data_IF_983126989793
#
_entry.id   IF_983126989793
#
_cell.length_a   1.000
_cell.length_b   1.000
_cell.length_c   1.000
_cell.angle_alpha   90.00
_cell.angle_beta   90.00
_cell.angle_gamma   90.00
#
_symmetry.space_group_name_H-M   'P 1'
#
loop_
_entity.id
_entity.type
_entity.pdbx_description
1 polymer ?
#
# COMPACT_ATOMS: atom_id res chain seq x y z
N UNK A 1 -15.72 9.39 4.34
CA UNK A 1 -14.18 8.71 4.30
C UNK A 1 -14.11 7.30 4.34
N UNK A 2 -13.29 6.61 3.67
CA UNK A 2 -13.41 5.08 4.25
C UNK A 2 -12.63 4.28 5.49
N UNK A 3 -13.41 3.68 6.17
CA UNK A 3 -13.13 3.07 7.44
C UNK A 3 -11.71 2.79 7.30
N UNK A 4 -10.91 1.99 6.15
CA UNK A 4 -10.37 0.66 6.83
C UNK A 4 -9.01 2.15 6.39
N UNK A 5 -9.01 2.93 5.60
CA UNK A 5 -7.86 3.84 5.11
C UNK A 5 -7.64 4.90 6.82
N UNK A 6 -8.91 5.23 7.16
CA UNK A 6 -8.83 5.98 8.83
C UNK A 6 -8.38 5.27 9.63
N UNK A 7 -8.49 4.20 9.63
CA UNK A 7 -7.71 2.81 10.57
C UNK A 7 -5.68 2.67 10.24
N UNK A 8 -5.73 2.64 8.95
CA UNK A 8 -4.72 2.33 8.73
C UNK A 8 -3.71 4.07 9.22
N UNK A 9 -4.36 4.77 8.63
CA UNK A 9 -2.87 6.25 8.44
C UNK A 9 -2.75 5.98 10.34
N UNK A 10 -4.24 6.17 11.09
CA UNK A 10 -4.20 6.02 12.42
C UNK A 10 -2.53 5.16 13.29
N UNK A 11 -2.95 3.73 12.49
CA UNK A 11 -1.45 2.95 13.22
C UNK A 11 -0.20 3.69 12.27
N UNK A 12 -0.03 4.13 11.28
CA UNK A 12 0.88 4.34 10.73
C UNK A 12 1.35 5.71 11.41
N UNK A 13 0.47 6.70 11.84
CA UNK A 13 0.90 7.53 12.63
C UNK A 13 1.54 7.06 14.00
N UNK A 14 1.04 6.41 14.61
CA UNK A 14 1.40 5.14 15.96
C UNK A 14 2.53 5.05 16.07
N UNK A 15 2.89 3.88 14.65
CA UNK A 15 4.22 3.21 14.32
C UNK A 15 5.16 4.50 13.84
N UNK A 16 5.05 5.88 13.79
CA UNK A 16 6.25 6.48 13.35
C UNK A 16 6.22 7.23 15.04
N UNK A 17 5.64 7.45 15.76
CA UNK A 17 5.76 7.62 17.19
C UNK A 17 6.30 9.21 16.94
N UNK A 18 6.07 10.39 16.06
CA UNK A 18 6.40 11.76 16.25
C UNK A 18 7.87 11.95 15.94
N UNK A 19 8.92 11.09 15.25
CA UNK A 19 10.04 10.84 14.83
C UNK A 19 11.20 9.39 15.77
N UNK A 20 9.76 9.19 16.92
CA UNK A 20 10.54 7.61 17.37
C UNK A 20 9.59 6.74 16.96
N UNK A 21 9.99 6.31 15.88
CA UNK A 21 9.33 5.22 15.35
C UNK A 21 9.67 3.52 16.25
N UNK A 22 8.98 2.81 16.08
CA UNK A 22 8.78 1.94 17.02
C UNK A 22 9.51 0.60 16.12
N UNK A 23 10.84 0.90 16.27
CA UNK A 23 11.61 -0.32 15.48
C UNK A 23 10.83 -1.74 15.62
N UNK A 24 10.84 -2.15 16.81
CA UNK A 24 10.11 -3.79 16.98
C UNK A 24 9.30 -4.13 15.59
N UNK A 25 8.09 -2.72 15.84
CA UNK A 25 6.95 -3.30 14.73
C UNK A 25 7.00 -2.95 13.45
N UNK A 26 7.75 -1.84 13.04
CA UNK A 26 8.56 -1.75 11.53
C UNK A 26 9.67 -2.82 11.25
N UNK A 27 10.18 -3.58 12.40
CA UNK A 27 11.16 -4.84 12.04
C UNK A 27 9.76 -6.62 11.66
N UNK A 28 9.10 -6.61 12.54
CA UNK A 28 8.00 -7.67 12.39
C UNK A 28 7.76 -7.48 11.29
N UNK A 29 6.85 -6.02 10.68
CA UNK A 29 6.37 -5.69 9.58
C UNK A 29 7.19 -6.50 8.42
N UNK A 30 8.25 -6.11 8.58
CA UNK A 30 9.19 -6.19 6.95
C UNK A 30 9.31 -7.90 6.93
N UNK A 31 9.50 -8.35 8.06
CA UNK A 31 9.19 -9.90 7.43
C UNK A 31 8.23 -10.45 7.66
N UNK A 32 7.02 -10.14 7.23
CA UNK A 32 6.00 -10.90 7.42
C UNK A 32 4.66 -9.99 6.88
N UNK A 33 4.28 -10.50 5.81
CA UNK A 33 2.74 -9.85 5.53
C UNK A 33 1.46 -10.48 5.85
N UNK A 34 2.03 -11.80 6.45
CA UNK A 34 0.78 -12.62 7.07
C UNK A 34 0.86 -12.19 8.49
N UNK A 35 -0.52 -12.07 8.46
CA UNK A 35 -1.47 -11.82 10.16
C UNK A 35 -1.02 -12.60 10.91
N UNK A 36 -0.79 -13.99 10.72
CA UNK A 36 -0.77 -15.11 11.16
C UNK A 36 -0.04 -15.51 11.64
N UNK A 37 1.52 -14.52 10.83
CA UNK A 37 3.24 -15.12 11.53
C UNK A 37 3.55 -15.01 12.97
N UNK A 38 3.72 -16.07 13.47
CA UNK A 38 4.34 -15.62 15.16
C UNK A 38 4.90 -14.24 15.28
N UNK A 39 5.76 -13.48 14.39
CA UNK A 39 6.27 -12.42 14.30
C UNK A 39 5.27 -11.18 14.39
N UNK A 40 4.35 -11.53 13.89
CA UNK A 40 2.93 -10.38 14.14
C UNK A 40 2.38 -10.36 15.32
N UNK A 41 3.12 -11.61 16.13
CA UNK A 41 2.19 -11.03 17.57
C UNK A 41 2.71 -9.85 18.38
N UNK A 42 3.48 -8.72 17.79
CA UNK A 42 4.18 -7.95 18.10
C UNK A 42 3.42 -6.49 17.86
N UNK A 43 2.64 -6.69 16.47
CA UNK A 43 2.00 -6.13 15.96
C UNK A 43 0.79 -5.64 16.38
N UNK A 44 -0.13 -7.18 16.94
CA UNK A 44 -1.23 -7.34 17.25
C UNK A 44 -1.84 -6.20 18.00
N UNK A 45 -1.12 -5.61 19.17
CA UNK A 45 -1.45 -5.05 20.30
C UNK A 45 -2.20 -3.77 19.23
N UNK A 46 -1.36 -2.93 18.26
CA UNK A 46 -1.47 -1.62 17.78
C UNK A 46 -2.65 -1.79 16.83
N UNK A 47 -2.47 -3.09 16.11
CA UNK A 47 -4.14 -3.40 14.91
C UNK A 47 -4.98 -3.56 15.11
N UNK A 48 -5.14 -4.47 16.65
CA UNK A 48 -6.56 -4.94 16.73
C UNK A 48 -7.42 -4.12 17.76
N UNK A 49 -6.38 -3.33 18.42
CA UNK A 49 -6.59 -1.93 19.01
C UNK A 49 -7.63 -1.24 18.11
N UNK A 50 -6.88 -0.84 17.06
CA UNK A 50 -7.40 0.16 16.12
C UNK A 50 -8.66 -0.14 15.15
N UNK A 51 -8.59 -1.55 15.06
CA UNK A 51 -9.62 -2.20 14.37
C UNK A 51 -11.62 -2.03 15.06
N UNK A 52 -12.42 -1.44 14.44
CA UNK A 52 -13.77 -1.87 15.20
C UNK A 52 -14.31 -2.92 14.92
N UNK A 53 -14.99 -3.41 16.40
CA UNK A 53 -15.00 -4.29 16.66
C UNK A 53 -16.31 -5.92 15.40
N UNK A 54 -16.21 -5.05 14.84
CA UNK A 54 -16.82 -5.95 13.40
C UNK A 54 -16.24 -6.01 12.50
N UNK A 55 -15.01 -5.72 12.40
CA UNK A 55 -13.90 -5.64 12.01
C UNK A 55 -13.35 -7.10 12.68
N UNK A 56 -12.95 -7.45 13.63
CA UNK A 56 -12.59 -8.42 14.61
C UNK A 56 -12.77 -9.59 14.08
N UNK A 57 -11.78 -10.58 13.90
CA UNK A 57 -12.50 -11.87 14.21
C UNK A 57 -12.76 -12.64 15.13
N UNK A 58 -14.21 -13.43 15.22
CA UNK A 58 -14.59 -13.60 15.82
C UNK A 58 -14.27 -15.48 16.03
N UNK A 59 -13.43 -15.71 15.32
CA UNK A 59 -13.39 -17.40 15.06
C UNK A 59 -11.39 -17.90 14.75
N UNK A 60 -10.78 -16.53 14.91
CA UNK A 60 -9.43 -16.62 14.95
C UNK A 60 -8.73 -17.21 13.46
N UNK A 61 -9.60 -17.29 12.88
CA UNK A 61 -9.61 -16.74 11.13
C UNK A 61 -9.35 -14.90 11.04
N UNK A 62 -8.21 -14.71 10.37
CA UNK A 62 -8.35 -13.04 9.84
C UNK A 62 -9.14 -12.98 9.00
N UNK A 63 -10.24 -11.44 9.53
CA UNK A 63 -11.08 -11.36 8.51
C UNK A 63 -10.43 -10.13 7.25
N UNK A 64 -11.10 -9.92 6.31
CA UNK A 64 -10.57 -8.94 5.05
C UNK A 64 -10.19 -7.75 5.60
N UNK A 65 -10.32 -7.13 6.74
CA UNK A 65 -9.65 -5.90 7.40
C UNK A 65 -8.56 -6.48 8.08
N UNK A 66 -8.58 -7.34 8.88
CA UNK A 66 -7.61 -7.48 9.83
C UNK A 66 -6.05 -8.07 8.45
N UNK A 67 -6.20 -9.19 7.55
CA UNK A 67 -5.75 -9.01 6.64
C UNK A 67 -5.20 -7.43 5.60
N UNK A 68 -5.79 -6.94 5.28
CA UNK A 68 -5.81 -5.96 4.60
C UNK A 68 -5.00 -4.56 5.27
N UNK A 69 -5.12 -4.44 6.49
CA UNK A 69 -4.46 -3.16 7.11
C UNK A 69 -2.88 -3.85 7.81
N UNK A 70 -3.04 -5.17 7.68
CA UNK A 70 -1.60 -5.76 7.86
C UNK A 70 -0.97 -5.37 6.36
N UNK A 71 -1.47 -6.07 5.87
CA UNK A 71 -0.65 -5.64 4.25
C UNK A 71 -0.25 -4.52 3.70
N UNK A 72 -1.36 -3.34 4.22
CA UNK A 72 -0.93 -1.76 3.74
C UNK A 72 0.35 -1.89 4.74
N UNK A 73 0.55 -2.08 6.31
CA UNK A 73 1.34 -1.75 7.36
C UNK A 73 3.15 -2.77 6.68
N UNK A 74 2.87 -4.05 6.56
CA UNK A 74 3.83 -4.61 5.49
C UNK A 74 4.41 -3.57 4.67
N UNK A 75 3.48 -3.50 3.64
CA UNK A 75 4.03 -2.55 2.48
C UNK A 75 4.79 -1.27 3.17
N UNK A 76 4.03 -0.18 3.67
CA UNK A 76 4.53 0.64 4.81
C UNK A 76 6.17 1.15 5.76
N UNK A 77 6.22 -0.67 6.06
CA UNK A 77 7.20 -0.98 6.75
C UNK A 77 8.52 -1.35 5.68
N UNK A 78 8.30 -1.67 4.76
CA UNK A 78 9.02 -1.96 3.60
C UNK A 78 9.84 -0.95 2.92
N UNK A 79 8.79 -0.26 2.87
CA UNK A 79 9.11 1.44 2.27
C UNK A 79 9.99 2.45 2.99
N UNK A 80 9.66 2.60 4.64
CA UNK A 80 10.18 2.99 5.20
C UNK A 80 11.89 2.91 6.11
N UNK A 81 11.97 1.45 5.51
CA UNK A 81 12.94 1.05 5.66
C UNK A 81 14.18 1.94 5.13
N UNK A 82 15.71 2.18 6.06
CA UNK A 82 16.60 2.52 5.23
C UNK A 82 16.42 4.29 4.98
N UNK A 83 15.04 5.05 5.35
CA UNK A 83 14.85 6.31 5.36
C UNK A 83 14.44 7.04 6.53
N UNK A 84 15.29 8.20 6.85
CA UNK A 84 15.39 8.71 7.95
C UNK A 84 14.29 9.80 8.23
N UNK A 85 13.20 10.29 7.27
CA UNK A 85 12.25 10.82 6.95
C UNK A 85 11.18 10.11 6.92
N UNK A 86 10.07 10.68 7.54
CA UNK A 86 8.48 9.53 7.29
C UNK A 86 8.42 9.70 6.32
N UNK A 87 8.51 8.31 5.09
CA UNK A 87 7.80 8.82 3.53
C UNK A 87 6.39 8.10 3.42
N UNK A 88 5.49 7.75 5.08
CA UNK A 88 3.93 7.57 5.05
C UNK A 88 3.15 8.24 5.40
N UNK A 89 3.51 9.79 5.57
CA UNK A 89 3.01 10.92 6.28
C UNK A 89 2.09 11.74 5.44
N UNK A 90 0.54 10.96 5.35
CA UNK A 90 -0.33 11.39 4.50
C UNK A 90 -1.57 11.57 5.79
N UNK A 91 -0.95 13.02 6.03
CA UNK A 91 -2.01 13.29 7.24
C UNK A 91 -3.11 13.83 6.46
N UNK A 92 -4.57 13.92 7.52
CA UNK A 92 -5.97 14.59 6.90
C UNK A 92 -5.39 15.70 5.88
N UNK A 93 -5.15 15.85 4.65
CA UNK A 93 -5.44 16.96 4.00
C UNK A 93 -4.02 16.91 3.35
N UNK A 94 -3.25 16.06 3.46
CA UNK A 94 -1.70 16.51 2.58
C UNK A 94 -1.07 15.10 1.87
N UNK A 95 -1.73 15.37 0.72
CA UNK A 95 -0.54 15.07 -0.11
C UNK A 95 0.02 13.84 -0.50
N UNK A 96 -0.42 12.86 -0.22
CA UNK A 96 0.58 11.37 -0.28
C UNK A 96 -0.04 10.52 -2.03
N UNK A 97 1.11 10.09 -2.40
CA UNK A 97 0.31 9.98 -3.78
C UNK A 97 0.00 8.71 -3.79
N UNK A 98 -1.34 8.11 -4.16
CA UNK A 98 -1.31 6.74 -4.49
C UNK A 98 -0.36 6.25 -5.36
N UNK A 99 0.04 4.27 -4.48
CA UNK A 99 1.18 3.78 -5.16
C UNK A 99 1.63 3.78 -6.29
N UNK A 100 0.41 3.19 -7.18
CA UNK A 100 0.73 3.05 -8.29
C UNK A 100 1.04 4.34 -8.77
N UNK A 101 0.33 5.43 -8.98
CA UNK A 101 0.86 6.69 -8.59
C UNK A 101 2.28 6.90 -9.24
N UNK A 102 2.37 6.86 -8.01
CA UNK A 102 4.50 7.17 -8.13
C UNK A 102 5.08 5.84 -8.46
N UNK A 103 4.56 4.45 -8.78
CA UNK A 103 4.86 4.03 -9.94
C UNK A 103 5.11 4.44 -11.19
N UNK A 104 4.27 4.72 -11.74
CA UNK A 104 3.95 5.78 -12.95
C UNK A 104 4.95 6.64 -13.34
N UNK A 105 5.96 6.98 -12.54
CA UNK A 105 6.74 8.11 -12.29
C UNK A 105 8.39 7.45 -12.93
N UNK A 106 8.47 5.97 -12.11
CA UNK A 106 9.60 5.10 -12.36
C UNK A 106 9.41 4.68 -13.92
N UNK A 107 8.23 4.53 -14.43
CA UNK A 107 7.61 4.72 -15.54
C UNK A 107 8.15 5.46 -16.65
N UNK A 108 8.37 6.49 -16.49
CA UNK A 108 9.14 7.64 -17.23
C UNK A 108 10.28 7.37 -18.08
N UNK A 109 11.49 6.83 -16.41
CA UNK A 109 12.98 6.13 -17.60
C UNK A 109 12.89 5.21 -17.99
N UNK A 110 13.18 5.15 -19.26
CA UNK A 110 12.80 4.15 -20.09
C UNK A 110 13.98 2.70 -19.99
N UNK A 111 15.20 2.96 -19.17
CA UNK A 111 15.74 1.90 -18.79
C UNK A 111 14.68 0.76 -17.31
N UNK A 112 13.88 1.04 -16.92
CA UNK A 112 13.44 0.42 -16.09
C UNK A 112 11.72 0.21 -16.49
N UNK A 113 11.15 1.26 -17.31
CA UNK A 113 9.80 1.25 -17.65
C UNK A 113 9.22 -0.18 -18.35
N UNK A 114 9.95 -1.22 -19.07
CA UNK A 114 9.36 -2.25 -19.52
C UNK A 114 9.36 -3.21 -18.58
N UNK A 115 10.19 -2.85 -16.86
CA UNK A 115 10.34 -4.33 -16.49
C UNK A 115 9.19 -3.64 -14.97
N UNK A 116 9.11 -2.82 -15.21
CA UNK A 116 7.99 -2.46 -14.47
C UNK A 116 7.02 -2.36 -14.95
N UNK A 117 7.02 -2.41 -16.16
CA UNK A 117 5.17 -1.81 -17.16
C UNK A 117 4.72 -4.30 -16.78
N UNK A 118 5.57 -4.67 -16.81
CA UNK A 118 5.57 -6.15 -16.74
C UNK A 118 4.71 -6.67 -15.71
N UNK A 119 5.32 -6.19 -14.48
CA UNK A 119 5.18 -6.49 -13.36
C UNK A 119 3.39 -5.71 -12.75
N UNK A 120 3.44 -4.67 -13.09
CA UNK A 120 2.23 -3.83 -12.72
C UNK A 120 1.01 -4.34 -13.66
N UNK A 121 1.37 -4.95 -14.79
CA UNK A 121 0.74 -5.59 -15.71
C UNK A 121 0.28 -7.38 -15.01
N UNK A 122 0.64 -8.26 -14.59
CA UNK A 122 0.46 -8.88 -13.62
C UNK A 122 -0.34 -9.12 -12.41
N UNK A 123 0.18 -7.59 -11.76
CA UNK A 123 -0.99 -7.17 -10.76
C UNK A 123 -2.50 -6.88 -11.16
N UNK A 124 -2.64 -5.96 -12.39
CA UNK A 124 -3.71 -5.68 -13.03
C UNK A 124 -4.17 -7.20 -13.65
N UNK A 125 -4.08 -7.84 -13.67
CA UNK A 125 -4.52 -9.27 -14.39
C UNK A 125 -4.80 -10.52 -13.62
N UNK A 126 -4.48 -10.33 -12.64
CA UNK A 126 -4.73 -11.03 -11.32
C UNK A 126 -5.85 -10.62 -10.47
N UNK A 127 -6.57 -11.53 -10.14
CA UNK A 127 -7.77 -11.64 -9.35
C UNK A 127 -7.75 -12.55 -8.01
N UNK A 128 -7.09 -12.92 -7.53
CA UNK A 128 -5.96 -13.73 -6.32
C UNK A 128 -5.76 -12.79 -5.40
N UNK A 129 -6.44 -12.04 -4.01
CA UNK A 129 -6.16 -11.46 -3.78
C UNK A 129 -4.83 -11.29 -2.91
N UNK A 130 -4.40 -12.65 -2.68
CA UNK A 130 -3.39 -12.85 -1.78
C UNK A 130 -1.82 -13.10 -2.86
N UNK A 131 -2.07 -13.53 -4.09
CA UNK A 131 -1.59 -13.28 -5.09
C UNK A 131 -1.07 -11.78 -5.26
N UNK A 132 -2.18 -10.58 -5.80
CA UNK A 132 -2.13 -9.50 -5.81
C UNK A 132 -1.09 -8.61 -4.35
N UNK A 133 -1.75 -8.97 -3.15
CA UNK A 133 -1.13 -8.46 -2.14
C UNK A 133 0.84 -8.56 -2.30
N UNK A 134 0.86 -9.98 -2.98
CA UNK A 134 2.31 -10.31 -2.42
C UNK A 134 3.32 -9.34 -3.51
N UNK A 135 2.72 -9.42 -4.73
CA UNK A 135 3.12 -8.24 -5.92
C UNK A 135 3.52 -7.38 -5.76
N UNK A 136 1.76 -6.37 -4.55
CA UNK A 136 2.42 -5.19 -4.72
C UNK A 136 3.28 -5.19 -3.43
N UNK A 137 3.34 -6.07 -2.27
CA UNK A 137 4.79 -5.87 -1.30
C UNK A 137 6.05 -5.95 -2.50
N UNK A 138 6.56 -6.52 -3.53
CA UNK A 138 7.61 -6.59 -4.27
C UNK A 138 7.40 -5.28 -5.27
N UNK A 139 6.65 -4.44 -5.73
CA UNK A 139 6.50 -3.35 -6.06
C UNK A 139 6.59 -2.39 -5.25
N UNK A 140 6.13 -2.50 -4.21
CA UNK A 140 6.68 -1.24 -3.17
C UNK A 140 8.52 -1.32 -3.17
N UNK A 141 8.80 -2.88 -2.92
CA UNK A 141 10.41 -2.96 -2.88
C UNK A 141 11.43 -2.32 -3.77
N UNK A 142 10.60 -2.48 -5.14
CA UNK A 142 11.42 -1.70 -5.90
C UNK A 142 10.79 -0.54 -6.25
N UNK A 143 9.97 0.41 -5.89
CA UNK A 143 9.37 1.72 -5.62
C UNK A 143 10.61 2.14 -4.65
N UNK A 144 10.65 1.64 -3.29
CA UNK A 144 11.69 1.99 -2.41
C UNK A 144 13.46 2.14 -2.56
N UNK A 145 13.67 1.05 -3.83
CA UNK A 145 15.05 1.38 -4.21
C UNK A 145 15.46 2.53 -5.17
N UNK A 146 14.13 2.92 -5.54
CA UNK A 146 14.73 4.04 -6.95
C UNK A 146 14.18 5.38 -6.46
N UNK A 147 13.03 5.60 -5.48
CA UNK A 147 12.55 6.75 -5.06
C UNK A 147 12.20 6.09 -3.93
N UNK A 148 12.58 6.84 -2.52
CA UNK A 148 12.60 6.85 -1.45
C UNK A 148 12.39 7.64 -0.57
N UNK A 149 11.79 8.91 -0.96
CA UNK A 149 11.78 10.22 -0.46
C UNK A 149 10.18 10.83 -0.90
N UNK A 150 9.39 10.03 -1.93
CA UNK A 150 7.94 10.19 -1.77
C UNK A 150 7.01 9.91 -0.86
N UNK A 151 5.86 11.02 -0.41
CA UNK A 151 5.17 10.73 0.45
C UNK A 151 4.16 9.66 -0.36
N UNK A 152 4.05 8.45 0.26
CA UNK A 152 3.00 7.40 -0.41
C UNK A 152 1.87 6.99 0.73
N UNK A 153 0.81 7.24 -0.16
CA UNK A 153 -0.37 6.84 0.95
C UNK A 153 -1.21 4.98 0.86
N UNK A 154 -0.06 4.99 1.83
CA UNK A 154 -0.40 3.26 2.45
C UNK A 154 -1.83 3.38 2.77
N UNK A 155 -2.37 4.23 3.61
CA UNK A 155 -3.44 3.62 4.06
C UNK A 155 -4.94 3.83 2.46
N UNK A 156 -4.52 4.38 1.94
CA UNK A 156 -5.75 4.25 0.43
C UNK A 156 -5.32 2.85 -0.13
N UNK A 157 -4.21 2.91 0.00
CA UNK A 157 -3.57 0.96 -0.34
C UNK A 157 -4.59 -0.11 0.57
N UNK A 158 -4.48 0.08 2.09
CA UNK A 158 -5.20 -0.90 2.48
C UNK A 158 -6.79 -1.12 2.47
N UNK A 159 -7.10 0.43 2.22
CA UNK A 159 -8.76 0.37 1.67
C UNK A 159 -8.89 -1.10 0.55
N UNK A 160 -8.21 -0.54 -0.53
CA UNK A 160 -8.00 -1.09 -2.09
C UNK A 160 -8.10 -2.83 -1.81
N UNK A 161 -6.69 -2.86 -0.79
CA UNK A 161 -6.81 -4.38 -0.37
C UNK A 161 -8.29 -4.69 0.47
N UNK A 162 -8.76 -4.28 1.26
CA UNK A 162 -9.98 -4.71 1.78
C UNK A 162 -10.86 -4.75 0.48
N UNK A 163 -11.32 -4.23 -0.23
CA UNK A 163 -12.30 -4.17 -1.00
C UNK A 163 -11.86 -5.15 -2.50
N UNK A 164 -10.49 -5.70 -2.85
CA UNK A 164 -10.33 -6.79 -3.37
C UNK A 164 -10.39 -7.91 -3.14
N UNK A 165 -10.66 -8.42 -1.75
CA UNK A 165 -10.82 -9.48 -1.14
C UNK A 165 -12.42 -9.89 -1.28
N UNK A 166 -13.21 -9.41 -1.44
CA UNK A 166 -14.85 -9.35 -1.25
C UNK A 166 -15.48 -10.04 -2.80
N UNK A 167 -14.59 -9.75 -4.14
CA UNK A 167 -15.25 -10.49 -5.27
C UNK A 167 -14.67 -10.42 -6.11
N UNK A 168 -14.86 -11.28 -7.59
CA UNK A 168 -13.77 -11.12 -8.62
C UNK A 168 -14.14 -9.76 -9.38
N UNK A 169 -15.25 -9.26 -9.39
CA UNK A 169 -16.05 -8.27 -9.66
C UNK A 169 -15.02 -6.62 -8.97
N UNK A 170 -14.92 -6.63 -7.29
CA UNK A 170 -14.63 -5.79 -6.75
C UNK A 170 -12.98 -5.56 -6.85
N UNK A 171 -12.35 -6.88 -6.88
CA UNK A 171 -11.07 -6.54 -7.60
C UNK A 171 -10.56 -6.31 -8.95
N UNK A 172 -11.76 -6.04 -10.19
CA UNK A 172 -11.29 -5.58 -11.00
C UNK A 172 -11.43 -4.31 -10.89
N UNK A 173 -12.50 -3.88 -10.38
CA UNK A 173 -12.95 -1.93 -10.10
C UNK A 173 -11.40 -1.72 -9.62
N UNK A 174 -11.05 -2.40 -8.63
CA UNK A 174 -9.72 -1.86 -7.58
C UNK A 174 -8.35 -1.87 -8.84
N UNK A 175 -8.18 -3.05 -9.43
CA UNK A 175 -7.09 -3.09 -10.95
C UNK A 175 -7.47 -2.54 -11.56
N UNK A 176 -9.26 -1.75 -12.08
CA UNK A 176 -8.77 -0.61 -13.21
C UNK A 176 -8.62 0.66 -12.38
N UNK A 177 -8.99 0.57 -11.40
CA UNK A 177 -8.51 2.09 -9.83
C UNK A 177 -7.00 1.83 -10.44
N UNK A 178 -6.54 1.19 -9.94
CA UNK A 178 -4.58 1.15 -9.99
C UNK A 178 -4.26 1.22 -11.35
N UNK A 179 -4.93 0.44 -12.71
CA UNK A 179 -4.08 1.09 -13.98
C UNK A 179 -4.12 2.51 -14.14
N UNK A 180 -5.62 2.91 -13.90
CA UNK A 180 -5.92 4.37 -14.07
C UNK A 180 -4.82 5.06 -13.48
N UNK A 181 -4.60 4.88 -12.07
CA UNK A 181 -3.40 5.61 -11.29
C UNK A 181 -1.77 5.73 -11.90
N UNK A 182 -1.66 4.59 -13.01
CA UNK A 182 -0.63 3.76 -13.83
C UNK A 182 -0.29 4.56 -14.82
N UNK A 183 -1.65 4.32 -16.10
CA UNK A 183 -0.90 4.79 -17.37
C UNK A 183 -1.76 5.92 -17.16
N UNK A 184 -2.65 6.44 -16.47
CA UNK A 184 -2.98 7.32 -16.63
C UNK A 184 -1.89 8.89 -16.25
N UNK A 185 -1.27 9.70 -17.32
CA UNK A 185 -0.44 10.77 -17.25
C UNK A 185 -0.93 12.10 -17.86
N UNK A 186 -1.69 12.85 -16.60
CA UNK A 186 -2.15 14.48 -17.54
C UNK A 186 -1.42 15.02 -18.23
N UNK A 187 -0.47 14.65 -19.37
CA UNK A 187 0.10 15.32 -20.23
C UNK A 187 -0.07 14.86 -21.89
N UNK A 188 -1.29 15.09 -22.42
CA UNK A 188 -1.71 15.24 -23.81
C UNK A 188 -2.77 15.70 -23.69
N UNK A 189 -2.05 17.23 -24.26
CA UNK A 189 -3.13 18.35 -25.04
C UNK A 189 -2.60 19.80 -24.55
N UNK A 190 -1.48 20.28 -24.86
CA UNK A 190 -0.52 21.35 -24.99
C UNK A 190 0.53 21.09 -26.13
N UNK A 191 0.33 20.39 -26.81
CA UNK A 191 1.18 20.40 -28.36
C UNK A 191 0.49 20.35 -29.46
N UNK A 192 -0.86 21.03 -29.28
CA UNK A 192 -1.29 21.41 -30.95
C UNK A 192 -2.16 22.88 -30.69
N UNK A 193 -0.71 24.03 -30.71
CA UNK A 193 -1.28 25.36 -31.17
C UNK A 193 0.54 25.33 -31.85
N UNK A 194 0.34 25.95 -32.92
CA UNK A 194 1.12 25.43 -34.30
C UNK A 194 1.78 24.96 -34.81
N UNK A 195 0.64 24.59 -35.82
CA UNK A 195 0.69 24.61 -37.53
C UNK A 195 -0.29 25.03 -38.27
#
# INVERSE_FOLDING_TARGET
MARIETVTSRIIHQIWGNGNPNKAVLAALRNTNDVLNKKATVVWPLLLDALAKNDLSKTGRPTSAERAVFAALHCYAVYQQGNQASCGYADKGHGGKPLFKALAELRKDPTTRAAIDRRVQNVLGNTNPGSVINAVGHLTSILKSRSSQEVINFAQLGQDFYYLQFSNESAREVSLKWGQQYYWQSGKQVAEKGE
#
